data_IF_972997359449
#
_entry.id   IF_972997359449
#
_cell.length_a   1.000
_cell.length_b   1.000
_cell.length_c   1.000
_cell.angle_alpha   90.00
_cell.angle_beta   90.00
_cell.angle_gamma   90.00
#
_symmetry.space_group_name_H-M   'P 1'
#
loop_
_entity.id
_entity.type
_entity.pdbx_description
1 polymer ?
#
# COMPACT_ATOMS: atom_id res chain seq x y z
N UNK A 1 -70.14 -17.63 4.01
CA UNK A 1 -70.55 -16.27 4.31
C UNK A 1 -70.19 -15.59 3.43
N UNK A 2 -70.31 -14.98 2.38
CA UNK A 2 -71.05 -13.75 1.80
C UNK A 2 -70.84 -12.25 2.87
N UNK A 3 -70.46 -10.98 2.43
CA UNK A 3 -70.06 -10.75 1.28
C UNK A 3 -69.36 -9.55 1.46
N UNK A 4 -68.60 -8.81 0.36
CA UNK A 4 -68.99 -8.01 -0.78
C UNK A 4 -68.00 -7.32 -1.58
N UNK A 5 -67.66 -7.13 -3.03
CA UNK A 5 -66.89 -6.21 -3.44
C UNK A 5 -67.13 -4.88 -3.17
N UNK A 6 -66.62 -3.81 -3.81
CA UNK A 6 -67.09 -2.12 -3.99
C UNK A 6 -65.21 -2.13 -4.81
N UNK A 7 -65.91 -1.08 -6.16
CA UNK A 7 -64.87 -1.38 -7.09
C UNK A 7 -65.41 0.06 -8.40
N UNK A 8 -64.59 1.48 -8.22
CA UNK A 8 -64.59 2.12 -9.13
C UNK A 8 -63.31 2.70 -9.31
N UNK A 9 -62.93 3.38 -10.27
CA UNK A 9 -63.04 3.66 -11.64
C UNK A 9 -63.26 5.36 -11.89
N UNK A 10 -63.15 6.38 -12.55
CA UNK A 10 -61.86 6.19 -13.67
C UNK A 10 -61.62 7.05 -14.38
N UNK A 11 -60.57 7.31 -15.84
CA UNK A 11 -60.23 8.12 -16.10
C UNK A 11 -58.78 7.99 -16.86
N UNK A 12 -58.33 7.26 -17.90
CA UNK A 12 -58.51 8.03 -19.16
C UNK A 12 -58.34 9.92 -19.58
N UNK A 13 -57.43 10.50 -19.97
CA UNK A 13 -56.64 9.63 -21.70
C UNK A 13 -55.61 10.40 -22.26
N UNK A 14 -54.87 9.67 -22.93
CA UNK A 14 -54.33 10.52 -23.83
C UNK A 14 -53.40 11.98 -24.00
N UNK A 15 -52.64 12.63 -25.03
CA UNK A 15 -51.66 11.50 -25.62
C UNK A 15 -50.42 12.62 -26.46
N UNK A 16 -49.16 12.22 -26.71
CA UNK A 16 -48.23 12.53 -27.54
C UNK A 16 -47.67 14.15 -27.89
N UNK A 17 -46.38 13.65 -28.13
CA UNK A 17 -45.34 14.42 -29.04
C UNK A 17 -45.04 15.57 -28.89
N UNK A 18 -43.40 16.30 -28.99
CA UNK A 18 -43.28 17.21 -29.11
C UNK A 18 -41.98 17.82 -29.32
N UNK A 19 -41.01 17.97 -30.36
CA UNK A 19 -39.65 17.70 -30.67
C UNK A 19 -39.20 19.49 -29.98
N UNK A 20 -38.28 19.67 -29.72
CA UNK A 20 -37.61 20.75 -30.32
C UNK A 20 -36.01 21.35 -29.72
N UNK A 21 -35.36 21.30 -30.47
CA UNK A 21 -33.81 22.00 -30.25
C UNK A 21 -34.14 23.41 -30.18
N UNK A 22 -33.53 23.96 -28.97
CA UNK A 22 -33.03 26.16 -29.31
C UNK A 22 -31.93 26.02 -28.69
N UNK A 23 -31.09 26.75 -28.88
CA UNK A 23 -30.02 27.15 -28.71
C UNK A 23 -29.80 28.46 -28.55
N UNK A 24 -28.82 28.65 -27.10
CA UNK A 24 -28.61 30.05 -26.78
C UNK A 24 -29.43 31.80 -26.89
N UNK A 25 -29.42 32.03 -26.24
CA UNK A 25 -27.59 33.24 -26.30
C UNK A 25 -26.87 33.62 -24.57
N UNK A 26 -26.45 33.82 -24.47
CA UNK A 26 -25.72 33.98 -23.49
C UNK A 26 -25.78 35.54 -22.42
N UNK A 27 -25.96 35.69 -21.13
CA UNK A 27 -25.26 36.73 -20.78
C UNK A 27 -24.40 36.09 -19.61
N UNK A 28 -23.31 36.67 -19.33
CA UNK A 28 -22.37 36.55 -18.58
C UNK A 28 -22.60 37.19 -17.04
N UNK A 29 -21.93 36.96 -15.72
CA UNK A 29 -21.70 37.42 -14.80
C UNK A 29 -20.58 36.74 -14.39
N UNK A 30 -19.44 37.60 -13.80
CA UNK A 30 -18.07 37.11 -13.33
C UNK A 30 -18.40 36.74 -12.12
N UNK A 31 -17.91 35.18 -11.40
CA UNK A 31 -17.71 35.88 -9.97
C UNK A 31 -16.56 33.83 -9.82
N UNK A 32 -15.44 34.30 -9.05
CA UNK A 32 -14.55 33.94 -9.10
C UNK A 32 -14.62 33.23 -7.45
N UNK A 33 -15.14 31.76 -8.36
CA UNK A 33 -14.31 30.69 -7.46
C UNK A 33 -13.94 29.78 -7.65
N UNK A 34 -12.39 29.29 -7.67
CA UNK A 34 -11.23 28.45 -7.97
C UNK A 34 -11.62 27.18 -8.11
N UNK A 35 -12.73 26.56 -8.25
CA UNK A 35 -12.77 24.82 -8.14
C UNK A 35 -12.11 24.14 -8.94
N UNK A 36 -11.25 23.79 -7.86
CA UNK A 36 -9.97 22.66 -8.39
C UNK A 36 -10.33 21.53 -8.48
N UNK A 37 -10.51 20.61 -9.87
CA UNK A 37 -11.10 19.64 -10.26
C UNK A 37 -11.02 18.71 -8.85
N UNK A 38 -11.99 18.14 -8.65
CA UNK A 38 -11.96 16.74 -6.88
C UNK A 38 -10.98 15.59 -7.76
N UNK A 39 -10.70 15.52 -8.83
CA UNK A 39 -9.33 14.67 -9.22
C UNK A 39 -8.33 15.31 -8.86
N UNK A 40 -7.63 16.49 -9.26
CA UNK A 40 -6.64 16.70 -8.44
C UNK A 40 -6.24 16.34 -7.22
N UNK A 41 -7.68 16.95 -6.33
CA UNK A 41 -7.08 16.77 -4.94
C UNK A 41 -7.06 15.30 -3.95
N UNK A 42 -8.01 14.23 -5.07
CA UNK A 42 -8.12 12.79 -4.74
C UNK A 42 -6.08 12.62 -5.21
N UNK A 43 -5.93 12.80 -6.52
CA UNK A 43 -4.74 12.53 -6.96
C UNK A 43 -3.19 12.87 -5.78
N UNK A 44 -3.42 14.34 -5.23
CA UNK A 44 -2.42 14.53 -4.37
C UNK A 44 -2.67 14.30 -3.02
N UNK A 45 -3.68 13.73 -2.28
CA UNK A 45 -4.13 12.95 -1.40
C UNK A 45 -3.32 11.83 -1.44
N UNK A 46 -3.67 11.15 -2.72
CA UNK A 46 -3.03 9.63 -2.60
C UNK A 46 -1.54 9.62 -2.96
N UNK A 47 -0.98 10.74 -3.44
CA UNK A 47 0.51 10.47 -4.30
C UNK A 47 1.29 10.72 -2.66
N UNK A 48 0.26 11.12 -1.46
CA UNK A 48 0.99 11.77 -0.26
C UNK A 48 1.07 10.04 0.69
N UNK A 49 0.26 9.07 0.05
CA UNK A 49 -0.06 7.86 0.92
C UNK A 49 1.44 6.98 0.88
N UNK A 50 2.25 7.55 -0.79
CA UNK A 50 3.24 7.04 -0.90
C UNK A 50 4.42 7.71 -1.54
N UNK A 51 4.42 9.00 -0.50
CA UNK A 51 5.59 9.87 -0.30
C UNK A 51 6.33 8.50 0.78
N UNK A 52 7.78 9.11 0.28
CA UNK A 52 9.07 8.48 1.51
C UNK A 52 9.82 9.48 1.41
N UNK A 53 11.02 9.46 2.50
CA UNK A 53 11.92 10.98 2.89
C UNK A 53 13.29 10.82 1.65
N UNK A 54 13.06 12.15 1.15
CA UNK A 54 14.35 11.91 -0.29
C UNK A 54 13.40 12.13 -0.98
N UNK A 55 12.19 11.66 -1.50
CA UNK A 55 11.86 11.11 -3.22
C UNK A 55 10.26 12.31 -3.08
N UNK A 56 10.52 13.27 -4.01
CA UNK A 56 9.10 13.77 -4.62
C UNK A 56 8.09 12.63 -5.37
N UNK A 57 7.29 12.89 -5.08
CA UNK A 57 6.03 11.39 -5.42
C UNK A 57 5.11 12.09 -6.51
N UNK A 58 4.61 11.68 -7.44
CA UNK A 58 3.36 12.13 -7.93
C UNK A 58 2.47 11.10 -8.66
N UNK A 59 1.27 10.91 -8.55
CA UNK A 59 0.49 10.05 -9.38
C UNK A 59 -0.55 10.38 -10.53
N UNK A 60 0.05 9.79 -11.87
CA UNK A 60 -0.45 9.78 -12.92
C UNK A 60 -0.69 8.73 -13.52
N UNK A 61 -2.00 8.55 -14.10
CA UNK A 61 -2.52 7.66 -14.89
C UNK A 61 -2.02 6.25 -14.43
N UNK A 62 -2.30 5.81 -12.84
CA UNK A 62 -2.26 4.63 -12.17
C UNK A 62 -0.44 4.76 -12.41
N UNK A 63 0.25 5.47 -12.65
CA UNK A 63 1.38 5.47 -12.33
C UNK A 63 2.28 6.21 -11.45
N UNK A 64 3.92 6.03 -10.97
CA UNK A 64 3.83 6.19 -9.80
C UNK A 64 5.23 7.18 -10.09
N UNK A 65 5.50 8.08 -10.14
CA UNK A 65 6.54 9.19 -10.33
C UNK A 65 7.28 9.53 -9.45
N UNK A 66 8.60 9.33 -9.43
CA UNK A 66 9.39 9.66 -8.24
C UNK A 66 10.39 10.28 -8.92
N UNK A 67 11.21 11.11 -8.22
CA UNK A 67 11.99 11.98 -8.68
C UNK A 67 13.11 12.52 -7.17
N UNK A 68 13.60 12.30 -7.20
CA UNK A 68 14.48 13.43 -6.03
C UNK A 68 14.68 14.59 -6.52
N UNK A 69 15.31 15.50 -4.95
CA UNK A 69 14.98 16.82 -5.08
C UNK A 69 15.49 17.57 -6.07
N UNK A 70 15.33 18.52 -6.74
CA UNK A 70 15.84 19.14 -8.05
C UNK A 70 15.79 18.73 -9.40
N UNK A 71 15.14 17.00 -9.17
CA UNK A 71 15.31 16.59 -10.36
C UNK A 71 13.80 16.89 -11.33
N UNK A 72 13.56 17.24 -12.02
CA UNK A 72 12.32 17.47 -13.36
C UNK A 72 11.77 16.16 -14.68
N UNK A 73 10.54 16.33 -14.58
CA UNK A 73 10.49 15.29 -15.22
C UNK A 73 10.86 15.22 -16.73
N UNK A 74 11.46 14.03 -17.24
CA UNK A 74 12.19 14.37 -18.77
C UNK A 74 11.10 12.94 -19.63
N UNK A 75 11.27 12.98 -20.42
CA UNK A 75 10.94 12.10 -21.63
C UNK A 75 11.82 10.67 -21.51
N UNK A 76 12.34 11.01 -20.86
CA UNK A 76 13.56 10.01 -20.49
C UNK A 76 13.27 9.41 -19.10
N UNK A 77 12.92 7.96 -18.82
CA UNK A 77 12.51 7.84 -17.44
C UNK A 77 12.55 5.86 -17.60
N UNK A 78 13.22 5.30 -16.60
CA UNK A 78 13.02 4.01 -16.32
C UNK A 78 11.19 3.85 -16.09
N UNK A 79 10.94 2.45 -16.18
CA UNK A 79 9.90 1.96 -15.78
C UNK A 79 9.92 0.64 -15.48
N UNK A 80 9.14 0.34 -14.06
CA UNK A 80 9.15 -0.57 -13.14
C UNK A 80 7.49 -1.05 -12.72
N UNK A 81 7.17 -2.08 -14.11
CA UNK A 81 5.42 -2.72 -13.71
C UNK A 81 5.58 -3.51 -12.70
N UNK A 82 4.77 -2.93 -12.02
CA UNK A 82 4.00 -3.86 -10.85
C UNK A 82 5.25 -3.35 -9.52
N UNK A 83 6.12 -2.81 -9.40
CA UNK A 83 6.96 -3.06 -8.51
C UNK A 83 6.44 -2.21 -7.23
N UNK A 84 5.52 -0.86 -7.11
CA UNK A 84 5.42 0.07 -6.30
C UNK A 84 4.16 -0.29 -5.64
N UNK A 85 3.83 0.49 -4.31
CA UNK A 85 2.88 0.01 -3.35
C UNK A 85 1.52 0.04 -4.43
N UNK A 86 1.07 -1.34 -3.58
CA UNK A 86 -0.42 -1.52 -4.28
C UNK A 86 -0.40 -2.47 -5.80
N UNK A 87 1.44 -2.35 -6.37
CA UNK A 87 1.15 -3.08 -7.49
C UNK A 87 1.24 -1.38 -8.62
N UNK A 88 1.27 -0.86 -8.55
CA UNK A 88 1.60 0.51 -9.38
C UNK A 88 2.91 0.45 -9.97
N UNK A 89 3.16 0.90 -11.18
CA UNK A 89 3.97 1.36 -11.79
C UNK A 89 4.48 2.37 -11.24
N UNK A 90 6.26 1.79 -11.10
CA UNK A 90 6.93 2.98 -10.63
C UNK A 90 8.27 3.68 -12.09
N UNK A 91 7.97 4.84 -11.84
CA UNK A 91 8.46 5.77 -13.18
C UNK A 91 9.70 6.78 -12.46
N UNK A 92 10.67 6.62 -12.78
CA UNK A 92 11.94 7.59 -12.40
C UNK A 92 12.87 7.56 -13.50
N UNK A 93 13.92 9.48 -13.73
CA UNK A 93 14.54 9.37 -14.37
C UNK A 93 16.00 8.13 -14.78
N UNK A 94 16.23 7.92 -13.31
CA UNK A 94 17.56 6.84 -13.72
C UNK A 94 16.96 5.91 -12.74
N UNK A 95 17.89 4.15 -12.77
CA UNK A 95 17.70 3.15 -12.31
C UNK A 95 17.73 3.29 -10.78
N UNK A 96 19.09 3.93 -10.10
CA UNK A 96 18.89 4.09 -8.62
C UNK A 96 17.77 4.76 -8.14
N UNK A 97 17.57 6.36 -8.60
CA UNK A 97 16.16 6.59 -7.99
C UNK A 97 14.94 5.89 -7.96
N UNK A 98 14.67 4.81 -9.09
CA UNK A 98 13.62 4.00 -8.90
C UNK A 98 13.98 2.43 -7.49
N UNK A 99 15.17 2.40 -7.60
CA UNK A 99 15.21 1.32 -6.50
C UNK A 99 15.77 1.54 -5.30
N UNK A 100 16.63 2.74 -5.14
CA UNK A 100 16.38 3.68 -3.47
C UNK A 100 15.07 3.57 -3.28
N UNK A 101 14.10 4.42 -4.31
CA UNK A 101 12.83 4.37 -4.12
C UNK A 101 11.94 2.90 -3.28
N UNK A 102 11.98 1.88 -3.85
CA UNK A 102 11.47 0.71 -3.52
C UNK A 102 11.98 0.27 -2.80
N UNK A 103 13.35 0.72 -1.93
CA UNK A 103 14.35 0.23 -1.33
C UNK A 103 13.74 0.97 0.12
N UNK A 104 13.15 1.89 -0.16
CA UNK A 104 13.67 2.74 1.51
C UNK A 104 12.31 2.69 2.09
N UNK A 105 12.92 2.22 3.63
CA UNK A 105 12.21 2.13 4.40
C UNK A 105 12.40 3.17 6.01
N UNK A 106 11.14 3.14 7.08
CA UNK A 106 11.96 3.66 7.68
C UNK A 106 12.23 3.47 8.45
N UNK A 107 13.37 4.42 9.63
CA UNK A 107 14.70 3.83 10.24
C UNK A 107 15.76 3.09 9.89
N UNK A 108 15.88 2.79 8.42
CA UNK A 108 17.01 2.91 7.30
C UNK A 108 17.26 3.98 6.42
N UNK A 109 19.24 4.02 6.07
CA UNK A 109 19.53 5.00 5.36
C UNK A 109 19.90 3.95 4.36
N UNK A 110 19.20 4.15 3.15
CA UNK A 110 19.79 3.05 1.86
C UNK A 110 19.72 3.93 0.56
N UNK A 111 20.97 2.92 -0.28
CA UNK A 111 21.63 3.92 -1.49
C UNK A 111 22.12 2.52 -2.29
N UNK A 112 21.84 2.89 -3.07
CA UNK A 112 22.30 1.76 -4.50
C UNK A 112 23.71 1.92 -5.59
N UNK A 113 24.44 1.17 -4.99
CA UNK A 113 25.95 1.31 -5.69
C UNK A 113 26.65 0.03 -6.36
N UNK A 114 26.61 0.13 -7.32
CA UNK A 114 27.36 -1.18 -8.25
C UNK A 114 26.55 -1.89 -8.45
N UNK A 115 24.82 -1.78 -8.79
CA UNK A 115 24.28 -2.77 -8.76
C UNK A 115 23.45 -3.49 -7.56
N UNK A 116 24.07 -2.97 -6.36
CA UNK A 116 23.89 -3.64 -5.55
C UNK A 116 23.20 -2.24 -4.42
N UNK A 117 22.32 -2.91 -3.41
CA UNK A 117 21.56 -2.14 -2.49
C UNK A 117 22.52 -1.51 -1.00
N UNK A 118 23.01 -1.16 -0.67
CA UNK A 118 23.67 -0.69 1.00
C UNK A 118 22.33 -0.10 1.19
N UNK A 119 22.26 -0.72 3.18
CA UNK A 119 21.13 -0.22 4.01
C UNK A 119 22.39 -0.60 5.49
N UNK A 120 21.79 1.50 5.85
CA UNK A 120 22.37 1.81 7.53
C UNK A 120 21.73 1.63 8.05
N UNK A 121 21.87 1.41 9.51
CA UNK A 121 20.96 2.90 10.77
C UNK A 121 21.85 3.60 10.76
N UNK A 122 20.48 4.88 11.01
CA UNK A 122 21.08 5.83 10.89
C UNK A 122 21.99 6.42 11.51
N UNK A 123 23.10 7.68 10.90
CA UNK A 123 24.34 7.74 11.40
C UNK A 123 25.86 6.78 11.58
N UNK A 124 25.04 5.33 10.74
CA UNK A 124 26.68 4.65 10.01
C UNK A 124 27.74 4.87 9.11
N UNK A 125 28.57 4.38 8.74
CA UNK A 125 29.24 4.94 7.88
C UNK A 125 29.51 3.52 7.08
N UNK A 126 29.96 3.33 5.83
CA UNK A 126 30.39 2.10 4.69
C UNK A 126 31.38 1.63 5.37
N UNK A 127 31.48 0.52 5.64
CA UNK A 127 32.80 0.06 5.78
C UNK A 127 33.22 -0.93 4.95
N UNK A 128 34.74 -2.08 4.83
CA UNK A 128 34.93 -2.77 4.05
C UNK A 128 34.40 -3.53 5.00
N UNK A 129 34.60 -4.08 6.24
CA UNK A 129 33.21 -5.07 6.93
C UNK A 129 31.88 -5.23 6.70
N UNK A 130 31.03 -6.13 6.01
CA UNK A 130 29.71 -5.89 6.15
C UNK A 130 29.29 -7.24 5.29
N UNK A 131 28.13 -7.57 5.57
CA UNK A 131 27.57 -8.85 5.51
C UNK A 131 26.85 -8.65 3.82
N UNK A 132 26.68 -9.87 3.55
CA UNK A 132 25.66 -9.90 1.95
C UNK A 132 24.90 -10.85 2.01
N UNK A 133 23.59 -10.26 1.34
CA UNK A 133 22.50 -11.10 1.05
C UNK A 133 21.81 -10.92 -0.65
N UNK A 134 22.56 -12.09 -1.35
CA UNK A 134 22.53 -11.75 -2.53
C UNK A 134 20.85 -12.14 -2.88
N UNK A 135 20.08 -11.84 -3.81
CA UNK A 135 18.81 -11.81 -4.34
C UNK A 135 17.74 -11.46 -3.05
N UNK A 136 17.82 -10.90 -2.08
CA UNK A 136 17.05 -10.58 -0.70
C UNK A 136 16.38 -9.27 -0.77
N UNK A 137 16.73 -8.13 -2.00
CA UNK A 137 16.32 -6.78 -1.64
C UNK A 137 15.29 -6.79 -3.05
N UNK A 138 14.61 -5.78 -3.18
CA UNK A 138 13.88 -5.57 -4.12
C UNK A 138 14.35 -5.12 -5.37
N UNK A 139 13.39 -6.44 -6.32
CA UNK A 139 14.07 -6.68 -7.72
C UNK A 139 14.59 -7.59 -7.47
N UNK A 140 15.08 -8.45 -6.52
CA UNK A 140 16.19 -9.41 -6.55
C UNK A 140 17.54 -8.62 -6.43
N UNK A 141 17.42 -7.82 -5.57
CA UNK A 141 19.08 -6.57 -5.56
C UNK A 141 19.94 -7.70 -4.46
N UNK A 142 21.14 -7.00 -4.60
CA UNK A 142 22.00 -8.07 -3.73
C UNK A 142 22.18 -6.73 -2.31
N UNK A 143 21.46 -7.09 -1.06
CA UNK A 143 21.41 -6.57 -0.18
C UNK A 143 23.12 -6.36 0.80
N UNK A 144 23.24 -5.30 0.86
CA UNK A 144 24.97 -5.32 1.95
C UNK A 144 24.22 -4.29 3.39
N UNK A 145 24.70 -4.32 4.42
CA UNK A 145 24.68 -4.06 5.38
C UNK A 145 25.91 -4.10 6.59
N UNK A 146 26.85 -3.52 7.14
CA UNK A 146 27.65 -3.09 8.23
C UNK A 146 27.82 -5.31 8.97
N UNK A 147 26.19 -5.38 9.55
CA UNK A 147 25.88 -7.15 10.24
C UNK A 147 24.76 -7.31 9.72
N UNK A 148 24.61 -8.32 10.42
CA UNK A 148 23.87 -9.48 10.11
C UNK A 148 22.34 -8.86 10.96
N UNK A 149 22.51 -8.40 11.92
CA UNK A 149 20.91 -7.86 12.85
C UNK A 149 20.00 -6.62 12.04
N UNK A 150 21.17 -5.70 11.55
CA UNK A 150 20.47 -4.58 10.69
C UNK A 150 19.39 -5.28 9.34
N UNK A 151 20.98 -6.21 8.62
CA UNK A 151 20.56 -6.32 7.29
C UNK A 151 19.23 -7.68 7.40
N UNK A 152 18.99 -7.84 8.55
CA UNK A 152 17.63 -8.81 8.80
C UNK A 152 16.78 -7.91 9.42
N UNK A 153 17.00 -6.87 10.32
CA UNK A 153 16.07 -5.91 10.47
C UNK A 153 14.98 -5.44 9.61
N UNK A 154 16.02 -4.63 8.24
CA UNK A 154 15.42 -4.20 7.42
C UNK A 154 14.90 -5.20 6.10
N UNK A 155 15.27 -6.67 6.41
CA UNK A 155 14.04 -7.29 5.77
C UNK A 155 12.48 -7.45 6.08
N UNK A 156 12.72 -7.87 7.51
CA UNK A 156 11.93 -7.91 8.60
C UNK A 156 10.78 -6.64 8.09
N UNK A 157 11.38 -5.01 8.04
CA UNK A 157 10.78 -4.19 8.10
C UNK A 157 9.59 -4.07 7.26
N UNK A 158 8.15 -3.54 7.68
CA UNK A 158 7.15 -3.46 7.01
C UNK A 158 6.79 -1.94 7.66
N UNK A 159 5.67 -1.29 7.08
CA UNK A 159 4.95 -0.08 7.76
C UNK A 159 3.67 -0.41 8.72
N UNK A 160 3.83 0.32 9.95
CA UNK A 160 2.83 -0.26 10.63
C UNK A 160 3.61 -0.90 11.83
N UNK A 161 5.00 -1.40 11.67
CA UNK A 161 5.27 -2.61 13.12
C UNK A 161 6.80 -1.80 12.93
N UNK A 162 7.15 -2.21 14.64
CA UNK A 162 8.13 -1.63 14.85
C UNK A 162 8.80 -3.08 14.87
N UNK A 163 10.22 -3.45 14.09
CA UNK A 163 11.13 -4.63 14.10
C UNK A 163 11.94 -4.85 14.88
N UNK A 164 12.67 -5.79 15.57
CA UNK A 164 14.14 -6.36 16.04
C UNK A 164 14.57 -7.83 16.29
N UNK A 165 15.60 -7.86 15.96
CA UNK A 165 16.45 -9.25 15.67
C UNK A 165 17.07 -9.69 17.27
N UNK A 166 16.61 -10.40 17.96
CA UNK A 166 17.25 -10.96 19.33
C UNK A 166 17.44 -12.15 19.36
N UNK A 167 18.64 -12.70 19.65
CA UNK A 167 18.66 -14.91 19.34
C UNK A 167 18.22 -15.37 18.30
N UNK A 168 18.53 -14.55 17.02
CA UNK A 168 18.29 -15.24 15.98
C UNK A 168 16.85 -15.17 15.73
N UNK A 169 15.99 -14.56 16.51
CA UNK A 169 14.53 -14.75 16.23
C UNK A 169 14.19 -13.15 16.09
N UNK A 170 12.92 -13.05 15.16
CA UNK A 170 12.15 -11.32 14.67
C UNK A 170 11.10 -11.47 16.08
N UNK A 171 11.41 -10.10 17.20
CA UNK A 171 9.93 -9.73 17.24
C UNK A 171 9.64 -8.61 16.62
N UNK A 172 8.11 -9.01 16.45
CA UNK A 172 7.25 -7.86 15.96
C UNK A 172 6.21 -6.83 17.21
N UNK A 173 5.78 -5.83 16.84
CA UNK A 173 5.61 -5.19 17.81
C UNK A 173 4.38 -3.81 17.15
N UNK A 174 3.09 -3.87 17.47
CA UNK A 174 2.75 -2.16 17.33
C UNK A 174 3.56 -1.16 17.74
N UNK A 175 3.57 0.03 17.11
CA UNK A 175 4.50 1.41 17.57
C UNK A 175 3.62 1.66 19.04
N UNK A 176 5.22 1.67 19.80
CA UNK A 176 4.71 2.17 21.38
C UNK A 176 4.51 0.79 22.41
N UNK A 177 4.51 -0.58 21.59
CA UNK A 177 4.58 -1.75 22.54
C UNK A 177 5.71 -2.15 23.11
N UNK A 178 5.85 -2.75 23.77
CA UNK A 178 7.16 -3.19 24.87
C UNK A 178 7.20 -4.89 24.86
N UNK A 179 8.05 -5.35 24.65
CA UNK A 179 8.44 -6.97 24.65
C UNK A 179 8.48 -7.22 25.83
N UNK A 180 7.62 -8.60 25.93
CA UNK A 180 6.85 -9.24 26.93
C UNK A 180 6.90 -10.78 27.01
N UNK A 181 7.16 -11.40 28.53
CA UNK A 181 7.24 -12.64 28.65
C UNK A 181 6.00 -13.28 28.02
N UNK A 182 4.87 -12.89 27.70
CA UNK A 182 3.36 -13.31 27.05
C UNK A 182 3.72 -12.74 25.95
N UNK A 183 4.14 -13.61 25.04
CA UNK A 183 4.17 -13.60 23.44
C UNK A 183 3.48 -14.85 22.65
N UNK A 184 2.96 -14.54 21.17
CA UNK A 184 3.18 -15.97 20.43
C UNK A 184 4.27 -16.18 19.38
N UNK A 185 4.63 -17.15 18.77
CA UNK A 185 5.51 -17.86 18.31
C UNK A 185 5.37 -18.30 16.89
N UNK A 186 5.40 -18.10 15.93
CA UNK A 186 5.46 -18.81 14.39
C UNK A 186 6.72 -19.06 14.09
N UNK A 187 7.23 -19.92 14.08
CA UNK A 187 8.52 -20.85 13.61
C UNK A 187 8.32 -20.56 11.68
N UNK A 188 9.72 -20.18 11.42
CA UNK A 188 9.57 -20.04 10.02
C UNK A 188 9.06 -18.48 9.58
N UNK A 189 7.94 -17.76 9.93
CA UNK A 189 7.59 -16.75 9.39
C UNK A 189 7.93 -15.62 9.43
N UNK A 190 9.36 -15.20 9.73
CA UNK A 190 10.51 -14.35 9.60
C UNK A 190 10.90 -14.47 8.57
N UNK A 191 11.61 -13.49 7.64
CA UNK A 191 13.17 -13.58 7.07
C UNK A 191 13.72 -14.24 6.92
N UNK A 192 14.31 -15.30 5.77
CA UNK A 192 15.00 -16.50 5.77
C UNK A 192 14.45 -17.82 6.49
N UNK A 193 13.35 -17.74 6.93
CA UNK A 193 12.71 -18.38 8.02
C UNK A 193 13.32 -18.48 9.40
N UNK A 194 13.59 -17.53 9.62
CA UNK A 194 13.54 -16.93 10.99
C UNK A 194 12.24 -16.85 11.82
N UNK A 195 12.56 -17.39 13.07
CA UNK A 195 11.39 -17.50 13.85
C UNK A 195 10.86 -16.24 14.63
N UNK A 196 8.99 -15.65 14.25
CA UNK A 196 8.51 -14.43 14.50
C UNK A 196 8.16 -14.59 15.98
N UNK A 197 8.42 -13.87 16.68
CA UNK A 197 7.36 -13.50 18.02
C UNK A 197 6.83 -12.25 17.62
N UNK A 198 5.25 -12.10 18.51
CA UNK A 198 4.93 -10.94 18.66
C UNK A 198 3.99 -11.16 19.69
N UNK A 199 3.08 -10.25 20.77
CA UNK A 199 2.34 -10.14 22.26
C UNK A 199 0.99 -10.73 21.82
N UNK A 200 0.44 -10.76 20.33
CA UNK A 200 -0.85 -11.46 19.99
C UNK A 200 -0.99 -11.76 18.25
N UNK A 201 -1.59 -12.78 18.73
CA UNK A 201 -2.03 -13.72 17.47
C UNK A 201 -2.29 -12.11 16.51
N UNK A 202 -2.98 -11.40 16.42
CA UNK A 202 -3.81 -10.79 15.63
C UNK A 202 -2.24 -9.80 14.99
N UNK A 203 -1.28 -9.19 15.98
CA UNK A 203 -0.11 -8.60 15.91
C UNK A 203 0.94 -9.31 14.59
N UNK A 204 0.52 -10.61 14.78
CA UNK A 204 1.33 -11.35 14.03
C UNK A 204 0.84 -11.86 12.52
N UNK A 205 -0.29 -12.14 12.62
CA UNK A 205 -1.13 -12.04 11.24
C UNK A 205 -1.25 -11.17 10.54
N UNK A 206 -1.44 -9.90 10.90
CA UNK A 206 -1.59 -8.31 10.58
C UNK A 206 -0.04 -8.40 9.97
N UNK A 207 0.77 -8.24 10.27
CA UNK A 207 2.28 -8.12 10.16
C UNK A 207 2.73 -9.01 9.13
N UNK A 208 2.30 -10.76 9.16
CA UNK A 208 2.51 -11.60 8.37
C UNK A 208 1.71 -11.10 6.88
N UNK A 209 0.18 -10.54 6.76
CA UNK A 209 -0.54 -10.25 5.74
C UNK A 209 0.17 -8.99 5.05
N UNK A 210 0.63 -7.45 6.15
CA UNK A 210 1.54 -6.39 5.66
C UNK A 210 2.03 -6.47 4.35
N UNK A 211 1.58 -5.74 3.45
CA UNK A 211 2.31 -5.27 2.14
C UNK A 211 2.35 -3.76 1.49
N UNK A 212 2.84 -3.03 1.12
CA UNK A 212 3.48 -2.49 0.46
C UNK A 212 2.54 -1.69 0.19
N UNK A 213 1.61 -0.27 0.45
CA UNK A 213 0.46 0.40 0.61
C UNK A 213 -0.79 -0.10 0.25
N UNK A 214 -0.89 -1.25 1.62
CA UNK A 214 -2.43 -1.45 1.77
C UNK A 214 -2.33 -1.66 4.01
N UNK A 215 -3.42 -1.19 4.02
CA UNK A 215 -3.63 -0.88 5.25
C UNK A 215 -4.13 -2.61 5.79
N UNK A 216 -3.67 -3.08 6.81
CA UNK A 216 -4.40 -4.62 7.26
C UNK A 216 -4.74 -4.41 8.32
N UNK A 217 -6.01 -5.39 8.86
CA UNK A 217 -6.27 -5.63 10.31
C UNK A 217 -7.17 -6.31 10.39
N UNK A 218 -7.23 -6.83 11.33
CA UNK A 218 -8.04 -8.21 12.43
C UNK A 218 -9.29 -7.86 13.14
N UNK A 219 -10.44 -8.64 12.37
CA UNK A 219 -11.86 -8.18 12.79
C UNK A 219 -12.40 -9.33 13.01
N UNK A 220 -13.26 -10.13 14.15
CA UNK A 220 -14.09 -11.28 14.48
C UNK A 220 -13.36 -12.04 13.46
N UNK A 221 -12.18 -12.18 13.76
CA UNK A 221 -10.94 -13.32 13.47
C UNK A 221 -10.77 -13.64 11.74
N UNK A 222 -10.77 -12.32 11.52
CA UNK A 222 -10.94 -11.90 9.20
C UNK A 222 -9.90 -11.06 9.23
N UNK A 223 -9.10 -11.11 8.73
CA UNK A 223 -8.19 -10.24 7.94
C UNK A 223 -8.60 -8.69 7.02
N UNK A 224 -9.02 -8.27 7.44
CA UNK A 224 -9.14 -6.94 6.25
C UNK A 224 -7.89 -6.48 6.17
N UNK A 225 -8.40 -6.13 4.29
CA UNK A 225 -7.03 -5.39 3.89
C UNK A 225 -7.88 -4.14 3.16
N UNK A 226 -7.45 -3.13 3.07
CA UNK A 226 -7.91 -1.50 2.85
C UNK A 226 -6.66 -0.78 2.12
N UNK A 227 -7.49 0.04 1.29
CA UNK A 227 -6.51 1.21 0.71
C UNK A 227 -6.18 1.80 2.08
N UNK A 228 -5.35 2.60 1.69
CA UNK A 228 -4.52 4.17 2.53
C UNK A 228 -6.29 5.03 3.03
N UNK A 229 -6.45 4.89 4.44
CA UNK A 229 -7.60 5.78 4.78
C UNK A 229 -9.19 5.14 4.51
N UNK A 230 -9.14 4.36 3.73
CA UNK A 230 -10.23 3.11 3.60
C UNK A 230 -10.79 3.09 5.39
N UNK A 231 -12.38 2.45 5.46
CA UNK A 231 -12.89 2.18 6.31
C UNK A 231 -13.88 0.99 6.15
N UNK A 232 -13.71 -0.08 7.15
CA UNK A 232 -14.44 -0.53 7.23
C UNK A 232 -15.73 -0.67 7.37
N UNK A 233 -16.55 -1.50 6.26
CA UNK A 233 -18.15 -1.37 6.21
C UNK A 233 -18.48 -2.75 5.76
N UNK A 234 -20.21 -2.71 6.04
CA UNK A 234 -21.13 -3.77 5.85
C UNK A 234 -20.73 -4.59 4.30
N UNK A 235 -20.36 -3.56 3.42
CA UNK A 235 -20.28 -4.30 1.64
C UNK A 235 -18.69 -4.34 1.44
N UNK A 236 -18.63 -6.30 1.43
CA UNK A 236 -17.04 -6.17 1.21
C UNK A 236 -17.31 -7.30 0.47
N UNK A 237 -15.97 -8.08 -0.03
CA UNK A 237 -15.45 -9.03 -1.04
C UNK A 237 -15.07 -10.33 0.32
N UNK A 238 -14.78 -11.36 -0.11
CA UNK A 238 -14.26 -12.46 1.00
C UNK A 238 -13.37 -13.27 0.46
N UNK A 239 -12.53 -13.29 0.88
CA UNK A 239 -12.09 -14.73 0.22
C UNK A 239 -10.99 -15.60 1.29
N UNK A 240 -12.03 -16.99 1.57
CA UNK A 240 -11.83 -17.67 2.65
C UNK A 240 -10.58 -18.73 2.61
N UNK A 241 -9.55 -18.38 3.36
CA UNK A 241 -8.26 -19.58 3.64
C UNK A 241 -7.11 -18.62 2.25
N UNK A 242 -7.11 -17.45 1.89
CA UNK A 242 -6.38 -16.86 1.43
C UNK A 242 -5.57 -15.85 2.15
N UNK A 243 -5.41 -15.81 3.20
CA UNK A 243 -4.14 -14.96 3.97
C UNK A 243 -3.68 -15.91 4.99
N UNK A 244 -2.48 -14.94 5.67
CA UNK A 244 -1.49 -16.07 6.62
C UNK A 244 -2.31 -16.91 7.10
N UNK A 245 -1.45 -17.87 7.38
CA UNK A 245 -2.69 -19.27 8.32
C UNK A 245 -3.22 -19.62 8.12
N UNK A 246 -3.81 -19.80 6.98
CA UNK A 246 -5.29 -19.75 6.62
C UNK A 246 -6.56 -18.74 6.87
N UNK A 247 -6.46 -17.80 7.31
CA UNK A 247 -6.83 -16.14 7.83
C UNK A 247 -7.60 -16.04 6.48
N UNK A 248 -9.16 -16.10 6.70
CA UNK A 248 -9.89 -15.74 5.56
C UNK A 248 -9.88 -14.09 5.63
N UNK A 249 -9.58 -13.51 4.22
CA UNK A 249 -9.33 -12.11 3.62
C UNK A 249 -10.72 -11.28 3.44
N UNK A 250 -11.15 -10.32 3.74
CA UNK A 250 -11.91 -9.00 3.42
C UNK A 250 -11.19 -8.09 2.54
N UNK A 251 -12.19 -7.63 1.63
CA UNK A 251 -11.61 -5.76 1.16
C UNK A 251 -13.24 -5.28 0.59
N UNK A 252 -12.97 -4.09 0.81
CA UNK A 252 -14.18 -3.43 0.30
C UNK A 252 -14.66 -3.72 -1.25
N UNK A 253 -13.78 -3.47 -1.98
CA UNK A 253 -13.74 -3.93 -3.31
C UNK A 253 -12.94 -5.19 -4.06
N UNK A 254 -13.66 -6.18 -4.83
CA UNK A 254 -13.11 -6.99 -5.58
C UNK A 254 -11.45 -6.53 -6.01
N UNK A 255 -11.11 -5.20 -6.85
CA UNK A 255 -10.11 -4.39 -7.07
C UNK A 255 -9.21 -4.44 -6.14
N UNK A 256 -8.79 -4.30 -4.54
CA UNK A 256 -8.12 -4.22 -3.63
C UNK A 256 -7.61 -5.46 -3.43
N UNK A 257 -8.86 -6.93 -3.11
CA UNK A 257 -8.37 -7.84 -3.12
C UNK A 257 -7.28 -8.64 -4.44
N UNK A 258 -7.79 -8.37 -5.48
CA UNK A 258 -7.20 -8.46 -7.02
C UNK A 258 -5.80 -8.10 -6.55
N UNK A 259 -5.38 -6.72 -6.85
CA UNK A 259 -4.19 -6.11 -6.58
C UNK A 259 -3.32 -6.61 -5.02
N UNK A 260 -4.04 -7.12 -4.15
CA UNK A 260 -3.62 -7.62 -3.01
C UNK A 260 -2.96 -8.90 -3.03
N UNK A 261 -3.44 -9.71 -3.77
CA UNK A 261 -3.61 -10.99 -4.12
C UNK A 261 -2.37 -11.25 -4.81
N UNK A 262 -2.33 -10.16 -6.02
CA UNK A 262 -1.05 -10.11 -7.14
C UNK A 262 -0.09 -9.98 -6.14
N UNK A 263 -0.12 -8.85 -6.05
CA UNK A 263 1.51 -7.96 -5.34
C UNK A 263 2.49 -9.22 -5.15
N UNK A 264 3.37 -9.00 -5.85
CA UNK A 264 4.59 -9.52 -5.57
C UNK A 264 5.40 -8.84 -4.66
N UNK A 265 6.82 -9.14 -4.15
CA UNK A 265 7.95 -8.19 -3.61
C UNK A 265 8.86 -8.19 -4.60
#
# INVERSE_FOLDING_TARGET
>A
MKHTYALLAAGLAFSLLGTGCQTAPTNGNEDDTTSKPRAEQSAAQSANWYAKDGFRVTLEDSRLWVLKPGQEKSGKHVTFIGAGPQGLTVKALDNETALEYLAAKPGFEVSVEDGRLWVLKPGQEKSGKHVTFIGAGPQGLTVKALDNETALEYLAAKPGFEVSVEDGRLWVLKPGQEKSGKHVTFIGAGPKGMTLKALDNETALEYMAAKPGFEVSMEDGRLWVLKPGDKMSGKHVTRIAAGPQRTTLKALDEETMQRYLSYRP
#
